data_IF_043352811656
#
_entry.id   IF_043352811656
#
_cell.length_a   1.000
_cell.length_b   1.000
_cell.length_c   1.000
_cell.angle_alpha   90.00
_cell.angle_beta   90.00
_cell.angle_gamma   90.00
#
_symmetry.space_group_name_H-M   'P 1'
#
loop_
_entity.id
_entity.type
_entity.pdbx_description
1 polymer ?
#
# COMPACT_ATOMS: atom_id res chain seq x y z
N UNK A 1 -10.16 25.03 -18.06
CA UNK A 1 -9.63 24.10 -18.04
C UNK A 1 -8.99 23.23 -19.33
N UNK A 2 -7.72 22.69 -19.42
CA UNK A 2 -7.41 22.28 -20.84
C UNK A 2 -7.88 21.23 -20.57
N UNK A 3 -7.82 20.42 -22.15
CA UNK A 3 -8.09 18.78 -22.22
C UNK A 3 -7.70 17.64 -21.16
N UNK A 4 -6.31 18.33 -21.01
CA UNK A 4 -5.43 17.09 -20.12
C UNK A 4 -5.56 17.40 -18.34
N UNK A 5 -6.39 18.41 -18.37
CA UNK A 5 -6.83 18.80 -16.80
C UNK A 5 -7.98 17.58 -16.27
N UNK A 6 -9.03 18.01 -17.45
CA UNK A 6 -10.25 17.01 -17.40
C UNK A 6 -9.91 15.53 -17.17
N UNK A 7 -8.55 15.08 -18.11
CA UNK A 7 -8.37 13.80 -18.04
C UNK A 7 -7.75 13.53 -16.62
N UNK A 8 -6.87 14.25 -16.16
CA UNK A 8 -6.29 14.19 -15.03
C UNK A 8 -7.47 13.50 -13.84
N UNK A 9 -8.02 14.84 -13.54
CA UNK A 9 -9.12 14.65 -12.68
C UNK A 9 -9.93 13.35 -12.76
N UNK A 10 -10.32 13.03 -13.64
CA UNK A 10 -10.99 11.83 -13.84
C UNK A 10 -10.17 10.21 -13.71
N UNK A 11 -9.06 10.32 -14.17
CA UNK A 11 -7.96 9.57 -13.77
C UNK A 11 -7.87 9.32 -12.11
N UNK A 12 -7.79 10.06 -11.33
CA UNK A 12 -7.31 10.44 -9.72
C UNK A 12 -8.77 10.54 -9.03
N UNK A 13 -10.22 10.07 -9.86
CA UNK A 13 -11.12 9.76 -9.32
C UNK A 13 -11.37 8.07 -9.31
N UNK A 14 -11.15 7.46 -10.57
CA UNK A 14 -11.24 6.45 -10.95
C UNK A 14 -10.40 5.32 -9.67
N UNK A 15 -8.64 6.20 -9.26
CA UNK A 15 -7.67 5.90 -8.92
C UNK A 15 -8.39 5.65 -7.57
N UNK A 16 -9.08 6.86 -6.86
CA UNK A 16 -9.53 7.37 -5.22
C UNK A 16 -10.62 6.29 -5.36
N UNK A 17 -11.64 6.00 -5.81
CA UNK A 17 -12.37 5.00 -6.12
C UNK A 17 -12.06 3.21 -5.84
N UNK A 18 -11.30 3.04 -6.44
CA UNK A 18 -10.56 1.55 -6.34
C UNK A 18 -9.63 1.56 -5.22
N UNK A 19 -8.53 2.86 -4.63
CA UNK A 19 -7.99 2.90 -3.57
C UNK A 19 -8.77 2.83 -2.71
N UNK A 20 -9.50 3.56 -2.20
CA UNK A 20 -10.78 3.07 -1.51
C UNK A 20 -11.99 1.38 -1.44
N UNK A 21 -12.13 1.37 -2.24
CA UNK A 21 -12.85 -0.26 -2.30
C UNK A 21 -11.41 -1.39 -1.95
N UNK A 22 -10.17 -0.76 -2.03
CA UNK A 22 -8.98 -2.16 -1.35
C UNK A 22 -8.99 -1.90 -0.37
N UNK A 23 -9.05 -0.44 0.89
CA UNK A 23 -8.72 -0.32 1.75
C UNK A 23 -9.91 -0.91 2.58
N UNK A 24 -11.47 -0.61 2.21
CA UNK A 24 -12.58 -1.89 2.91
C UNK A 24 -12.10 -2.56 2.87
N UNK A 25 -11.85 -3.80 1.44
CA UNK A 25 -11.47 -5.01 1.41
C UNK A 25 -10.15 -5.65 2.22
N UNK A 26 -9.44 -4.36 2.60
CA UNK A 26 -8.12 -4.88 3.71
C UNK A 26 -8.86 -5.24 5.22
N UNK A 27 -9.21 -3.72 5.65
CA UNK A 27 -10.54 -3.75 6.72
C UNK A 27 -11.28 -4.70 6.61
N UNK A 28 -12.00 -5.35 5.99
CA UNK A 28 -13.08 -6.70 6.14
C UNK A 28 -12.32 -8.16 5.95
N UNK A 29 -10.90 -7.93 5.65
CA UNK A 29 -10.12 -9.48 5.74
C UNK A 29 -9.20 -9.11 7.05
N UNK A 30 -9.03 -8.08 8.01
CA UNK A 30 -8.59 -7.53 9.33
C UNK A 30 -9.86 -8.59 9.93
N UNK A 31 -10.60 -7.96 10.26
CA UNK A 31 -11.99 -8.17 11.21
C UNK A 31 -12.36 -9.80 11.26
N UNK A 32 -12.53 -10.48 9.36
CA UNK A 32 -12.10 -11.76 9.14
C UNK A 32 -10.45 -12.70 10.08
N UNK A 33 -9.78 -12.03 9.94
CA UNK A 33 -8.31 -12.55 10.67
C UNK A 33 -8.36 -13.00 12.36
N UNK A 34 -9.52 -12.69 13.01
CA UNK A 34 -9.69 -13.43 13.65
C UNK A 34 -10.48 -14.55 13.78
N UNK A 35 -11.14 -14.95 13.06
CA UNK A 35 -11.64 -16.24 12.31
C UNK A 35 -11.11 -16.92 12.18
N UNK A 36 -9.97 -16.41 11.33
CA UNK A 36 -8.34 -17.55 10.70
C UNK A 36 -7.50 -18.16 11.93
N UNK A 37 -7.47 -17.72 12.94
CA UNK A 37 -6.47 -18.82 14.18
C UNK A 37 -6.98 -19.81 14.22
N UNK A 38 -8.37 -20.60 13.89
CA UNK A 38 -8.76 -21.82 14.28
C UNK A 38 -8.01 -22.67 12.69
N UNK A 39 -7.70 -21.96 11.99
CA UNK A 39 -7.41 -22.47 10.75
C UNK A 39 -6.27 -23.53 10.59
N UNK A 40 -6.19 -24.62 9.44
CA UNK A 40 -4.39 -24.87 9.56
C UNK A 40 -3.60 -24.05 8.84
N UNK A 41 -2.52 -24.24 9.36
CA UNK A 41 -1.22 -23.40 8.70
C UNK A 41 -1.10 -23.44 7.62
N UNK A 42 -1.50 -23.90 6.57
CA UNK A 42 -1.23 -24.15 5.53
C UNK A 42 -2.20 -22.70 5.10
N UNK A 43 -3.63 -22.85 5.73
CA UNK A 43 -4.25 -21.86 5.05
C UNK A 43 -4.46 -20.67 5.60
N UNK A 44 -3.78 -20.40 6.73
CA UNK A 44 -3.30 -19.70 7.30
C UNK A 44 -2.15 -18.20 6.92
N UNK A 45 -0.92 -19.23 6.34
CA UNK A 45 0.05 -18.68 4.86
C UNK A 45 -0.62 -18.23 4.01
N UNK A 46 -1.84 -19.09 3.57
CA UNK A 46 -2.39 -18.35 2.46
C UNK A 46 -3.27 -16.86 2.56
N UNK A 47 -3.81 -17.34 3.27
CA UNK A 47 -4.72 -16.08 3.80
C UNK A 47 -3.77 -14.27 4.22
N UNK A 48 -2.52 -15.09 5.03
CA UNK A 48 -1.48 -14.38 5.20
C UNK A 48 -1.39 -13.39 3.73
N UNK A 49 -0.99 -14.38 2.47
CA UNK A 49 -0.25 -13.74 1.72
C UNK A 49 -1.19 -13.20 0.68
N UNK A 50 -2.50 -13.37 0.57
CA UNK A 50 -3.41 -12.67 0.12
C UNK A 50 -3.95 -11.03 0.38
N UNK A 51 -3.99 -11.24 2.19
CA UNK A 51 -3.63 -9.65 2.57
C UNK A 51 -2.45 -9.07 2.67
N UNK A 52 -1.32 -10.09 2.82
CA UNK A 52 0.02 -8.71 2.20
C UNK A 52 -0.63 -8.20 1.00
N UNK A 53 -0.56 -9.11 0.02
CA UNK A 53 -0.62 -8.91 -1.73
C UNK A 53 -1.84 -7.33 -2.00
N UNK A 54 -2.93 -7.28 -1.39
CA UNK A 54 -4.15 -6.46 -0.76
C UNK A 54 -3.37 -5.10 -0.44
N UNK A 55 -2.72 -5.34 0.72
CA UNK A 55 -2.00 -4.05 1.33
C UNK A 55 -0.97 -3.40 0.81
N UNK A 56 0.00 -4.50 -0.13
CA UNK A 56 0.85 -3.65 -1.19
C UNK A 56 0.32 -3.20 -2.14
N UNK A 57 -1.24 -3.41 -3.06
CA UNK A 57 -1.63 -2.92 -4.25
C UNK A 57 -2.52 -1.60 -3.11
N UNK A 58 -2.61 -1.41 -2.39
CA UNK A 58 -2.92 -0.38 -2.21
C UNK A 58 -2.05 0.83 -1.98
N UNK A 59 -0.72 0.20 -1.44
CA UNK A 59 0.48 0.98 -1.15
C UNK A 59 0.87 1.54 -2.61
N UNK A 60 0.57 0.71 -3.53
CA UNK A 60 1.55 1.27 -5.22
C UNK A 60 0.19 1.92 -5.38
N UNK A 61 -1.13 1.71 -5.40
CA UNK A 61 -2.13 2.61 -5.62
C UNK A 61 -2.07 3.96 -5.27
N UNK A 62 -2.11 4.16 -3.89
CA UNK A 62 -1.88 5.25 -2.96
C UNK A 62 -0.72 6.07 -3.76
N UNK A 63 0.71 5.66 -4.07
CA UNK A 63 1.55 6.08 -4.52
C UNK A 63 1.34 7.08 -6.31
N UNK A 64 0.33 6.29 -6.56
CA UNK A 64 0.34 6.20 -7.79
C UNK A 64 -1.28 7.51 -8.06
N UNK A 65 -1.79 7.51 -6.78
CA UNK A 65 -2.76 8.48 -6.60
C UNK A 65 -2.24 9.71 -6.25
N UNK A 66 -0.99 9.64 -4.82
CA UNK A 66 -0.37 10.92 -4.83
C UNK A 66 0.28 11.39 -6.07
N UNK A 67 0.75 10.64 -7.15
CA UNK A 67 1.45 11.24 -8.45
C UNK A 67 0.09 11.96 -8.90
N UNK A 68 -0.94 11.79 -9.60
CA UNK A 68 -2.03 12.48 -10.05
C UNK A 68 -2.00 14.09 -8.94
N UNK A 69 -2.09 13.82 -7.63
CA UNK A 69 -2.82 14.92 -6.95
C UNK A 69 -1.43 15.72 -6.97
N UNK A 70 -0.07 14.89 -7.45
CA UNK A 70 1.12 15.98 -7.34
C UNK A 70 1.19 17.35 -8.51
N UNK A 71 0.48 16.80 -9.33
CA UNK A 71 0.09 16.99 -10.58
C UNK A 71 -0.55 18.10 -10.82
N UNK A 72 -2.04 17.92 -10.10
CA UNK A 72 -3.10 18.91 -9.52
C UNK A 72 -2.78 20.12 -8.71
N UNK A 73 -1.21 20.11 -8.23
CA UNK A 73 -1.05 20.95 -7.29
C UNK A 73 -0.99 20.43 -6.29
N UNK A 74 -0.40 19.41 -5.99
CA UNK A 74 -0.38 18.98 -4.15
C UNK A 74 0.76 18.76 -3.87
N UNK A 75 1.68 19.54 -2.58
CA UNK A 75 3.07 19.60 -2.46
C UNK A 75 3.42 18.44 -2.44
N UNK A 76 5.03 18.66 -2.54
CA UNK A 76 5.89 17.36 -2.43
C UNK A 76 5.68 17.09 -0.82
N UNK A 77 6.02 17.52 -0.48
CA UNK A 77 5.78 17.42 1.55
C UNK A 77 4.07 16.48 1.23
N UNK A 78 3.09 16.86 0.90
CA UNK A 78 2.03 16.21 1.03
C UNK A 78 1.88 14.71 0.14
N UNK A 79 2.60 14.82 -0.70
CA UNK A 79 3.17 13.57 -1.45
C UNK A 79 3.78 12.15 -0.35
N UNK A 80 4.93 13.22 -0.22
CA UNK A 80 5.65 11.66 0.82
C UNK A 80 5.25 11.28 2.42
N UNK A 81 4.55 12.03 2.71
CA UNK A 81 3.29 12.33 4.03
C UNK A 81 2.37 11.17 3.51
N UNK A 82 1.75 11.08 2.45
CA UNK A 82 0.83 10.53 2.10
C UNK A 82 1.49 8.54 1.99
N UNK A 83 2.66 8.86 1.05
CA UNK A 83 3.48 7.76 0.79
C UNK A 83 3.92 6.64 2.28
N UNK A 84 4.27 7.52 3.15
CA UNK A 84 4.88 7.39 4.55
C UNK A 84 3.78 6.45 5.28
N UNK A 85 2.25 7.11 4.84
CA UNK A 85 1.73 6.86 5.90
C UNK A 85 0.68 5.43 5.11
N UNK A 86 0.86 5.33 4.01
CA UNK A 86 0.70 4.04 3.28
C UNK A 86 1.65 2.82 3.36
N UNK A 87 2.91 3.71 3.75
CA UNK A 87 3.68 2.12 4.20
C UNK A 87 3.76 1.64 5.19
N UNK A 88 3.68 3.19 6.47
CA UNK A 88 3.01 2.36 7.81
C UNK A 88 1.85 1.50 7.87
N UNK A 89 0.64 1.92 7.38
CA UNK A 89 -0.43 0.81 6.97
C UNK A 89 0.09 -0.60 6.66
N UNK A 90 0.78 -1.03 5.64
CA UNK A 90 1.28 -1.58 5.24
C UNK A 90 1.96 -2.89 6.24
N UNK A 91 2.78 -2.03 7.32
CA UNK A 91 4.00 -2.95 8.22
C UNK A 91 2.97 -2.88 9.27
N UNK A 92 1.81 -2.10 10.14
CA UNK A 92 1.23 -2.41 11.15
C UNK A 92 0.00 -3.20 10.53
N UNK A 93 -0.53 -3.69 9.88
CA UNK A 93 -1.49 -4.23 8.57
C UNK A 93 -0.98 -5.62 9.16
N UNK A 94 0.54 -6.09 8.70
CA UNK A 94 1.40 -6.74 8.55
C UNK A 94 2.04 -7.34 10.13
N UNK A 95 2.23 -6.07 10.99
CA UNK A 95 2.38 -6.34 12.57
C UNK A 95 1.56 -7.22 13.27
N UNK A 96 0.02 -6.50 13.12
CA UNK A 96 -1.27 -7.15 13.69
C UNK A 96 -1.23 -8.48 13.18
N UNK A 97 -1.50 -8.70 12.25
CA UNK A 97 -1.70 -10.43 11.84
C UNK A 97 -0.14 -11.11 12.05
N UNK A 98 1.07 -10.85 12.02
CA UNK A 98 1.88 -11.57 12.52
C UNK A 98 1.53 -11.76 14.17
N UNK A 99 1.04 -11.13 14.83
CA UNK A 99 0.85 -11.14 16.17
C UNK A 99 -0.23 -11.98 16.19
N UNK A 100 -1.34 -11.90 15.66
CA UNK A 100 -2.21 -12.93 15.88
C UNK A 100 -2.22 -14.26 15.36
N UNK A 101 -1.05 -14.81 15.04
CA UNK A 101 -0.76 -15.64 14.27
C UNK A 101 -0.12 -17.14 15.36
N UNK A 102 0.62 -16.10 16.41
CA UNK A 102 1.73 -16.86 17.11
C UNK A 102 1.26 -17.53 18.91
N UNK A 103 1.70 -19.08 18.90
CA UNK A 103 3.35 -19.19 18.52
C UNK A 103 4.02 -20.61 17.90
N UNK A 104 2.49 -20.89 16.98
CA UNK A 104 3.03 -22.12 16.90
C UNK A 104 3.96 -22.14 15.09
N UNK A 105 3.55 -20.75 14.34
CA UNK A 105 4.63 -20.89 13.26
C UNK A 105 5.98 -20.06 13.47
N UNK A 106 6.21 -19.92 14.48
CA UNK A 106 7.14 -19.02 14.88
C UNK A 106 8.85 -18.62 13.96
N UNK A 107 9.20 -19.45 13.27
CA UNK A 107 10.36 -19.20 12.16
C UNK A 107 9.81 -18.70 10.74
N UNK A 108 8.85 -19.07 10.13
CA UNK A 108 8.32 -19.34 9.06
C UNK A 108 7.47 -18.03 8.60
N UNK A 109 6.55 -17.68 9.40
CA UNK A 109 5.99 -16.39 9.59
C UNK A 109 6.83 -15.03 9.33
N UNK A 110 7.35 -15.10 10.87
CA UNK A 110 9.11 -14.11 10.57
C UNK A 110 9.57 -14.03 9.40
N UNK A 111 10.25 -14.72 9.09
CA UNK A 111 10.65 -15.00 7.60
C UNK A 111 10.24 -14.25 6.50
N UNK A 112 8.72 -14.35 6.20
CA UNK A 112 7.86 -14.12 5.11
C UNK A 112 7.51 -12.27 5.55
N UNK A 113 7.24 -12.20 6.76
CA UNK A 113 7.11 -11.03 7.21
C UNK A 113 8.32 -9.70 6.85
N UNK A 114 9.83 -10.34 6.77
CA UNK A 114 10.94 -9.53 6.70
C UNK A 114 10.74 -9.34 5.24
N UNK A 115 10.62 -10.46 4.40
CA UNK A 115 10.53 -10.06 2.83
C UNK A 115 9.53 -9.63 2.82
N UNK A 116 8.50 -9.59 3.31
CA UNK A 116 7.34 -8.73 2.40
C UNK A 116 7.23 -7.35 3.28
N UNK A 117 8.16 -7.27 4.35
CA UNK A 117 8.46 -5.58 4.94
C UNK A 117 9.47 -4.79 3.74
N UNK A 118 10.57 -5.83 3.31
CA UNK A 118 11.85 -5.19 2.76
C UNK A 118 11.18 -4.99 1.15
N UNK A 119 10.52 -6.45 0.81
CA UNK A 119 9.54 -5.62 -0.54
C UNK A 119 9.01 -4.55 -0.76
N UNK A 120 8.22 -4.26 0.21
CA UNK A 120 7.57 -2.87 0.28
C UNK A 120 8.44 -1.96 0.44
N UNK A 121 9.47 -1.79 1.14
CA UNK A 121 10.40 -0.31 1.26
C UNK A 121 11.08 -0.36 0.17
N UNK A 122 11.51 -1.52 -0.62
CA UNK A 122 11.95 -1.22 -1.83
C UNK A 122 10.70 -0.38 -2.99
N UNK A 123 9.87 -0.94 -2.98
CA UNK A 123 8.89 -0.53 -3.48
C UNK A 123 8.58 1.13 -3.18
N UNK A 124 8.79 1.39 -2.02
CA UNK A 124 8.33 2.67 -1.40
C UNK A 124 9.55 3.71 -2.14
N UNK A 125 10.81 3.30 -2.18
CA UNK A 125 11.80 3.54 -2.52
C UNK A 125 11.81 4.58 -4.02
N UNK A 126 11.24 3.14 -4.75
CA UNK A 126 11.41 3.10 -6.22
C UNK A 126 10.25 4.36 -6.68
N UNK A 127 9.15 4.38 -5.57
CA UNK A 127 7.66 5.29 -5.92
C UNK A 127 8.20 7.00 -5.82
N UNK A 128 9.12 6.78 -4.59
CA UNK A 128 9.85 8.13 -3.98
C UNK A 128 10.49 8.63 -5.11
N UNK A 129 11.73 7.90 -5.49
CA UNK A 129 12.27 7.97 -6.77
C UNK A 129 12.20 8.61 -7.83
N UNK A 130 10.82 7.95 -8.18
CA UNK A 130 10.42 7.95 -9.39
C UNK A 130 9.61 9.52 -9.47
N UNK A 131 8.67 10.07 -8.06
CA UNK A 131 8.30 10.89 -8.46
C UNK A 131 9.12 12.36 -8.13
N UNK A 132 10.64 12.11 -7.15
CA UNK A 132 11.84 13.18 -7.55
C UNK A 132 12.26 13.34 -8.95
N UNK A 133 12.41 12.47 -9.68
CA UNK A 133 12.38 12.33 -11.33
C UNK A 133 11.64 13.58 -11.76
N UNK A 134 10.41 13.00 -11.97
CA UNK A 134 9.07 13.92 -12.30
C UNK A 134 8.84 15.42 -11.63
N UNK A 135 9.17 15.32 -10.67
CA UNK A 135 9.19 17.37 -9.94
C UNK A 135 10.61 17.84 -10.27
N UNK A 136 11.58 16.92 -10.35
CA UNK A 136 13.02 17.51 -11.09
C UNK A 136 12.65 17.88 -12.42
N UNK A 137 12.22 17.55 -13.10
CA UNK A 137 11.67 17.43 -14.70
C UNK A 137 10.75 18.98 -15.04
N UNK A 138 9.58 19.00 -13.82
CA UNK A 138 9.34 19.54 -14.12
C UNK A 138 9.60 21.20 -13.85
N UNK A 139 10.73 21.45 -13.29
CA UNK A 139 11.30 22.86 -12.72
C UNK A 139 12.63 23.36 -13.62
N UNK A 140 13.00 22.27 -14.60
CA UNK A 140 14.08 22.36 -15.65
C UNK A 140 13.37 22.78 -16.86
N UNK A 141 12.41 23.08 -17.49
CA UNK A 141 11.92 23.62 -18.04
C UNK A 141 10.79 24.88 -17.37
#
# INVERSE_FOLDING_TARGET
>A
MTNKEFQGTEIAKVLGSIYGSMIILAAVMLFLSSLFSGLNIDIQVRVFTLFWLIAFMISLLGAELARNLHKSGFGMIGFLGFLVLNYFLVVFLMAVYADMLDPTVGSTAIGMTLVYVVVAAIGYIASVLWVLRDWLKSRGN
#
